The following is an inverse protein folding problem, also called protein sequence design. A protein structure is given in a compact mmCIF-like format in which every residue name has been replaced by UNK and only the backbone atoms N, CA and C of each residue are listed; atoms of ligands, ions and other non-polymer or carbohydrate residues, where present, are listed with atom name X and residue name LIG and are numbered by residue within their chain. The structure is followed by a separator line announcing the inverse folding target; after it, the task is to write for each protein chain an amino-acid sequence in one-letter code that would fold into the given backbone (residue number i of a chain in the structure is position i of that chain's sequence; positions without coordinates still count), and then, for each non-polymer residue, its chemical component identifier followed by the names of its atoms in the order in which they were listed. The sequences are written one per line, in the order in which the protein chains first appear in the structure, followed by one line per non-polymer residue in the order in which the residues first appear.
data_IF_330748249852
#
_entry.id   IF_330748249852
#
_cell.length_a   1.000
_cell.length_b   1.000
_cell.length_c   1.000
_cell.angle_alpha   90.00
_cell.angle_beta   90.00
_cell.angle_gamma   90.00
#
_symmetry.space_group_name_H-M   'P 1'
#
loop_
_entity.id
_entity.type
_entity.pdbx_description
1 polymer ?
#
# COMPACT_ATOMS: atom_id res chain seq x y z
N UNK A 1 8.72 23.72 12.28
CA UNK A 1 7.92 23.83 11.70
C UNK A 1 7.55 22.57 11.46
N UNK A 2 5.93 22.01 11.36
CA UNK A 2 6.08 20.63 11.06
C UNK A 2 6.13 20.74 9.56
N UNK A 3 6.80 19.49 8.98
CA UNK A 3 6.75 18.45 7.51
C UNK A 3 5.99 17.89 7.36
N UNK A 4 5.12 18.37 6.18
CA UNK A 4 4.40 17.14 5.42
C UNK A 4 4.59 16.82 4.29
N UNK A 5 4.56 15.29 4.34
CA UNK A 5 5.07 15.12 3.26
C UNK A 5 4.07 13.86 2.40
N UNK A 6 4.06 14.29 1.32
CA UNK A 6 2.64 13.69 -0.12
C UNK A 6 3.20 11.84 -0.16
N UNK A 7 2.74 11.06 0.39
CA UNK A 7 3.07 9.68 0.53
C UNK A 7 2.57 9.01 -0.91
N UNK A 8 1.39 9.62 -2.20
CA UNK A 8 0.33 9.33 -2.63
C UNK A 8 1.14 9.31 -3.84
N UNK A 9 0.89 8.24 -5.17
CA UNK A 9 1.15 8.40 -6.12
C UNK A 9 -0.32 9.16 -6.97
N UNK A 10 -0.48 9.49 -7.96
CA UNK A 10 -1.22 10.14 -8.73
C UNK A 10 -1.53 9.09 -9.65
N UNK A 11 -3.08 8.86 -9.56
CA UNK A 11 -3.82 8.23 -10.72
C UNK A 11 -4.01 8.95 -11.58
N UNK A 12 -3.60 8.14 -13.17
CA UNK A 12 -3.65 8.71 -14.16
C UNK A 12 -3.60 7.58 -15.17
N UNK A 13 -4.16 7.66 -16.31
CA UNK A 13 -4.65 7.22 -17.02
C UNK A 13 -2.99 6.34 -17.63
N UNK A 14 -3.66 4.99 -17.70
CA UNK A 14 -1.43 4.18 -18.12
C UNK A 14 -1.01 4.26 -17.37
N UNK A 15 -1.73 4.00 -15.48
CA UNK A 15 -0.97 3.66 -14.23
C UNK A 15 -0.33 2.54 -14.55
N UNK A 16 0.69 1.58 -13.89
CA UNK A 16 0.55 0.73 -13.52
C UNK A 16 -0.67 -0.42 -12.91
N UNK A 17 -0.72 -1.32 -13.10
CA UNK A 17 -2.00 -2.04 -12.19
C UNK A 17 -2.07 -3.63 -12.00
N UNK A 18 -2.60 -4.00 -11.06
CA UNK A 18 -2.75 -5.37 -10.89
C UNK A 18 -3.32 -6.61 -12.91
N UNK A 19 -3.27 -6.13 -13.18
CA UNK A 19 -3.94 -6.79 -14.97
C UNK A 19 -2.48 -6.73 -15.60
N UNK A 20 -1.73 -6.81 -14.77
CA UNK A 20 -0.38 -6.71 -15.49
C UNK A 20 0.60 -8.39 -15.20
N UNK A 21 -0.38 -8.67 -13.59
CA UNK A 21 -0.58 -9.97 -12.70
C UNK A 21 -1.09 -10.73 -13.84
N UNK A 22 -0.32 -12.39 -13.91
CA UNK A 22 -0.97 -13.05 -14.86
C UNK A 22 -2.62 -13.44 -14.13
N UNK A 23 -3.20 -14.25 -15.19
CA UNK A 23 -4.24 -14.63 -14.77
C UNK A 23 -5.56 -13.25 -14.26
N UNK A 24 -5.05 -12.24 -14.34
CA UNK A 24 -5.91 -11.21 -13.77
C UNK A 24 -6.24 -10.00 -14.91
N UNK A 25 -5.63 -10.05 -16.37
CA UNK A 25 -5.63 -9.06 -17.20
C UNK A 25 -6.89 -8.74 -17.45
N UNK A 26 -8.30 -9.64 -17.56
CA UNK A 26 -9.21 -9.27 -17.76
C UNK A 26 -10.51 -9.10 -16.24
N UNK A 27 -9.65 -8.62 -15.03
CA UNK A 27 -10.50 -8.78 -14.05
C UNK A 27 -10.27 -7.19 -13.47
N UNK A 28 -9.27 -6.92 -13.78
CA UNK A 28 -8.09 -5.61 -13.01
C UNK A 28 -8.15 -4.59 -13.91
N UNK A 29 -9.59 -3.83 -14.48
CA UNK A 29 -8.81 -2.83 -15.51
C UNK A 29 -7.97 -1.84 -15.00
N UNK A 30 -7.91 -1.37 -16.24
CA UNK A 30 -6.63 -0.32 -15.91
C UNK A 30 -7.23 1.12 -15.70
N UNK A 31 -6.51 1.77 -14.94
CA UNK A 31 -6.89 3.07 -14.90
C UNK A 31 -6.91 4.00 -15.96
N UNK A 32 -8.43 4.69 -15.98
CA UNK A 32 -8.67 5.73 -17.03
C UNK A 32 -9.19 6.97 -16.71
N UNK A 33 -8.62 8.03 -17.06
CA UNK A 33 -9.04 9.55 -16.51
C UNK A 33 -9.43 10.11 -17.91
N UNK A 34 -11.03 10.41 -17.86
CA UNK A 34 -11.69 10.86 -18.96
C UNK A 34 -12.21 12.04 -18.57
N UNK A 35 -11.49 13.24 -19.68
CA UNK A 35 -12.91 14.45 -19.57
C UNK A 35 -13.75 14.45 -20.23
N UNK A 36 -14.94 14.33 -19.58
CA UNK A 36 -16.15 14.23 -19.76
C UNK A 36 -16.92 15.82 -20.34
N UNK A 37 -16.41 16.84 -19.56
CA UNK A 37 -17.44 17.92 -20.24
C UNK A 37 -15.96 19.34 -19.67
N UNK A 38 -16.15 20.06 -20.62
CA UNK A 38 -15.02 21.37 -20.42
C UNK A 38 -15.10 22.70 -20.06
N UNK A 39 -15.09 23.55 -19.92
CA UNK A 39 -16.11 24.55 -19.46
C UNK A 39 -15.93 25.68 -20.74
N UNK A 40 -15.06 24.98 -21.62
CA UNK A 40 -15.51 26.25 -23.31
C UNK A 40 -17.08 25.38 -24.06
N UNK A 41 -17.25 24.09 -23.71
CA UNK A 41 -18.37 23.08 -24.28
C UNK A 41 -18.86 23.34 -23.30
N UNK A 42 -19.33 23.43 -21.99
CA UNK A 42 -20.68 22.68 -21.17
C UNK A 42 -20.58 24.01 -20.24
N UNK A 43 -19.82 25.11 -19.83
CA UNK A 43 -19.46 26.08 -18.34
C UNK A 43 -18.97 25.51 -17.24
N UNK A 44 -18.90 23.57 -17.38
CA UNK A 44 -18.00 23.71 -16.21
C UNK A 44 -16.70 22.17 -16.82
N UNK A 45 -16.18 22.28 -16.23
CA UNK A 45 -14.98 20.99 -16.18
C UNK A 45 -15.67 19.64 -15.19
N UNK A 46 -16.04 18.63 -16.16
CA UNK A 46 -15.63 17.22 -15.33
C UNK A 46 -14.95 16.37 -16.07
N UNK A 47 -14.73 15.36 -14.94
CA UNK A 47 -13.76 13.88 -15.38
C UNK A 47 -14.49 12.90 -14.84
N UNK A 48 -14.20 11.50 -15.57
CA UNK A 48 -14.98 10.24 -15.23
C UNK A 48 -13.27 9.31 -15.39
N UNK A 49 -13.89 8.71 -13.82
CA UNK A 49 -12.48 8.06 -13.61
C UNK A 49 -13.23 6.74 -13.47
N UNK A 50 -12.37 5.65 -14.32
CA UNK A 50 -12.19 4.43 -14.43
C UNK A 50 -10.79 3.47 -13.49
N UNK A 51 -11.16 2.85 -12.51
CA UNK A 51 -10.27 2.12 -11.86
C UNK A 51 -10.67 0.54 -11.02
N UNK A 52 -9.94 0.24 -10.76
CA UNK A 52 -10.53 -0.77 -9.36
C UNK A 52 -10.21 -0.21 -7.81
N UNK A 53 -10.74 -0.78 -6.85
CA UNK A 53 -10.37 -0.42 -5.35
C UNK A 53 -8.98 -0.31 -5.20
N UNK A 54 -7.89 -0.97 -5.58
CA UNK A 54 -6.50 -1.76 -5.51
C UNK A 54 -5.94 -0.57 -6.30
N UNK A 55 -6.04 0.74 -6.64
CA UNK A 55 -5.03 1.49 -8.22
C UNK A 55 -4.52 2.52 -7.12
N UNK A 56 -3.24 2.96 -7.87
CA UNK A 56 -2.74 3.61 -7.06
C UNK A 56 -1.81 3.60 -5.95
N UNK A 57 -1.91 4.34 -4.84
CA UNK A 57 -2.14 4.66 -3.42
C UNK A 57 -3.34 4.16 -2.89
N UNK A 58 -3.35 3.05 -2.21
CA UNK A 58 -5.05 2.61 -1.55
C UNK A 58 -4.67 1.99 -0.36
N UNK A 59 -5.75 2.17 0.26
CA UNK A 59 -5.73 1.26 1.90
C UNK A 59 -6.76 0.03 1.53
N UNK A 60 -6.21 -0.90 2.58
CA UNK A 60 -6.87 -2.82 2.05
C UNK A 60 -7.28 -2.85 3.39
N UNK A 61 -8.55 -3.51 3.50
CA UNK A 61 -9.19 -4.20 4.92
C UNK A 61 -9.19 -5.76 4.65
N UNK A 62 -9.38 -6.28 5.63
CA UNK A 62 -9.53 -8.00 5.73
C UNK A 62 -10.37 -8.59 4.66
N UNK A 63 -11.86 -8.09 4.38
CA UNK A 63 -12.82 -8.49 3.10
C UNK A 63 -11.79 -8.48 2.17
N UNK A 64 -10.48 -8.25 2.02
CA UNK A 64 -10.10 -8.21 0.64
C UNK A 64 -9.84 -10.20 0.09
N UNK A 65 -9.46 -10.40 1.39
CA UNK A 65 -9.02 -12.31 1.55
C UNK A 65 -9.82 -13.08 2.07
N UNK A 66 -10.40 -12.23 3.50
CA UNK A 66 -11.06 -13.23 4.07
C UNK A 66 -12.17 -13.15 4.34
N UNK A 67 -13.46 -14.18 3.72
CA UNK A 67 -14.65 -14.37 3.74
C UNK A 67 -16.07 -13.21 4.42
N UNK A 68 -15.33 -13.39 5.94
CA UNK A 68 -16.08 -12.84 6.95
C UNK A 68 -15.22 -11.62 7.70
N UNK A 69 -14.49 -11.31 6.53
CA UNK A 69 -13.24 -9.99 6.67
C UNK A 69 -14.02 -8.53 6.70
N UNK A 70 -13.62 -7.50 7.13
CA UNK A 70 -14.34 -6.14 7.63
C UNK A 70 -14.00 -5.38 6.23
N UNK A 71 -15.29 -4.74 5.94
CA UNK A 71 -15.31 -4.14 4.93
C UNK A 71 -14.21 -2.53 5.41
N UNK A 72 -13.96 -1.61 4.14
CA UNK A 72 -13.27 -0.61 4.55
C UNK A 72 -13.87 0.76 5.08
N UNK A 73 -15.22 0.58 4.43
CA UNK A 73 -15.68 1.22 4.96
C UNK A 73 -16.98 1.09 6.43
N UNK A 74 -16.55 0.04 7.01
CA UNK A 74 -16.48 -0.39 8.57
C UNK A 74 -15.87 0.23 9.78
N UNK A 75 -14.48 0.76 9.15
CA UNK A 75 -13.68 1.10 10.17
C UNK A 75 -13.88 2.80 10.49
N UNK A 76 -13.62 3.30 11.49
CA UNK A 76 -13.72 4.61 11.78
C UNK A 76 -12.49 5.64 10.96
N UNK A 77 -12.39 7.14 11.04
CA UNK A 77 -11.77 7.85 11.21
C UNK A 77 -10.46 7.63 11.66
N UNK A 78 -10.81 7.29 13.08
CA UNK A 78 -9.35 7.41 13.81
C UNK A 78 -8.37 6.49 13.39
N UNK A 79 -8.98 5.22 13.02
CA UNK A 79 -8.46 3.58 12.89
C UNK A 79 -7.39 4.25 11.51
N UNK A 80 -7.25 5.45 10.51
CA UNK A 80 -6.95 6.18 9.59
C UNK A 80 -5.95 7.06 10.03
N UNK A 81 -5.34 7.49 11.02
CA UNK A 81 -4.93 8.31 12.02
C UNK A 81 -3.83 7.95 13.02
N UNK A 82 -2.78 7.51 12.32
CA UNK A 82 -1.99 6.74 14.03
C UNK A 82 -0.67 6.94 13.75
N UNK A 83 -0.04 7.56 15.10
CA UNK A 83 1.33 7.34 15.09
C UNK A 83 2.21 6.63 14.46
N UNK A 84 2.58 6.55 13.60
CA UNK A 84 4.04 5.75 12.60
C UNK A 84 5.06 5.83 12.70
N UNK A 85 6.04 4.42 12.88
CA UNK A 85 7.24 4.50 12.34
C UNK A 85 7.80 4.09 10.90
N UNK A 86 9.15 4.05 10.99
CA UNK A 86 9.53 4.70 9.30
C UNK A 86 10.64 3.61 9.66
N UNK A 87 10.93 2.14 9.01
CA UNK A 87 11.94 1.22 8.45
C UNK A 87 12.58 1.52 7.37
N UNK A 88 13.45 2.27 7.70
CA UNK A 88 14.40 2.45 6.25
C UNK A 88 15.19 1.30 5.86
N UNK A 89 15.16 0.46 4.73
CA UNK A 89 15.76 -0.42 4.72
C UNK A 89 16.77 0.09 3.52
N UNK A 90 18.38 -0.28 3.61
CA UNK A 90 18.63 -0.67 2.06
C UNK A 90 18.23 -0.20 0.87
N UNK A 91 18.34 0.16 -0.13
CA UNK A 91 17.56 0.43 -1.62
C UNK A 91 17.54 -1.87 -2.01
N UNK A 92 16.26 -2.31 -1.87
CA UNK A 92 16.32 -3.63 -2.76
C UNK A 92 16.12 -3.67 -3.46
N UNK A 93 16.95 -4.42 -4.18
CA UNK A 93 16.13 -4.43 -6.12
C UNK A 93 15.44 -5.60 -6.26
N UNK A 94 15.47 -5.92 -7.95
CA UNK A 94 14.29 -6.83 -8.01
C UNK A 94 14.17 -8.30 -7.43
N UNK A 95 13.15 -8.68 -7.38
CA UNK A 95 12.98 -10.24 -6.84
C UNK A 95 13.47 -10.66 -5.07
N UNK A 96 13.74 -9.52 -4.85
CA UNK A 96 14.50 -9.77 -3.26
C UNK A 96 13.23 -10.13 -2.39
N UNK A 97 13.06 -11.21 -1.78
CA UNK A 97 13.11 -11.41 -0.31
C UNK A 97 13.24 -10.67 0.96
N UNK A 98 12.47 -10.23 1.45
CA UNK A 98 12.94 -9.52 2.62
C UNK A 98 12.08 -10.27 3.98
N UNK A 99 13.41 -10.52 4.83
CA UNK A 99 12.94 -11.40 6.02
C UNK A 99 12.67 -10.38 7.24
N UNK A 100 12.39 -11.27 8.32
CA UNK A 100 12.16 -10.70 9.79
C UNK A 100 13.98 -10.58 10.34
N UNK A 101 14.64 -10.64 9.63
CA UNK A 101 15.84 -10.27 10.07
C UNK A 101 16.54 -9.15 10.05
N UNK A 102 16.44 -8.98 8.83
CA UNK A 102 16.53 -7.45 7.99
C UNK A 102 15.77 -6.16 8.46
N UNK A 103 14.41 -6.80 8.62
CA UNK A 103 13.49 -5.68 9.50
C UNK A 103 14.12 -5.31 11.05
N UNK A 104 14.18 -6.67 11.46
CA UNK A 104 14.22 -6.41 13.24
C UNK A 104 15.81 -4.95 13.30
N UNK A 105 16.91 -5.55 12.19
CA UNK A 105 18.26 -4.62 11.98
C UNK A 105 17.75 -3.36 11.96
N UNK A 106 16.65 -2.65 11.35
CA UNK A 106 16.20 -1.69 11.22
C UNK A 106 15.57 -0.68 11.47
N UNK A 107 14.52 -2.09 12.44
CA UNK A 107 13.85 -1.56 13.25
C UNK A 107 13.75 -0.56 14.68
N UNK A 108 12.70 0.97 14.97
CA UNK A 108 12.55 1.62 15.61
C UNK A 108 12.26 0.57 16.97
N UNK A 109 12.16 1.34 17.79
CA UNK A 109 10.76 1.12 18.99
C UNK A 109 9.44 1.35 18.19
N UNK A 110 8.75 0.01 18.15
CA UNK A 110 7.46 0.03 17.74
C UNK A 110 6.45 -0.01 18.75
N UNK A 111 5.21 0.73 18.92
CA UNK A 111 4.48 0.71 20.24
C UNK A 111 2.91 -0.31 19.43
N UNK A 112 2.35 -0.35 20.26
CA UNK A 112 1.24 -1.55 19.78
C UNK A 112 0.11 -0.24 19.20
N UNK A 113 -0.48 -0.66 18.04
CA UNK A 113 -1.66 0.02 17.43
C UNK A 113 -0.87 1.35 16.57
N UNK A 114 0.63 1.55 16.59
CA UNK A 114 1.14 2.34 16.05
C UNK A 114 0.61 2.26 14.16
N UNK A 115 1.01 3.02 13.00
CA UNK A 115 1.19 2.47 11.59
C UNK A 115 2.84 1.63 11.70
N UNK A 116 3.10 0.82 10.97
CA UNK A 116 4.78 0.54 10.43
C UNK A 116 4.64 0.75 8.88
N UNK A 117 5.63 1.39 8.63
CA UNK A 117 5.82 1.82 7.05
C UNK A 117 7.49 1.50 6.91
N UNK A 118 7.14 0.19 6.14
CA UNK A 118 8.69 -0.60 5.08
C UNK A 118 9.08 0.56 4.15
N UNK A 119 10.38 1.40 4.19
CA UNK A 119 10.72 2.06 2.71
C UNK A 119 11.95 1.09 2.60
N UNK A 120 11.26 -0.02 1.15
CA UNK A 120 12.63 -0.61 0.68
C UNK A 120 13.75 0.08 -0.03
N UNK A 121 12.43 1.45 -0.87
CA UNK A 121 13.83 2.12 -1.73
C UNK A 121 12.83 2.16 -3.23
N UNK A 122 11.87 1.06 -3.71
CA UNK A 122 10.54 0.58 -4.76
C UNK A 122 10.21 1.49 -5.05
N UNK A 123 9.65 2.50 -4.32
CA UNK A 123 9.05 3.62 -4.68
C UNK A 123 9.33 4.71 -5.83
N UNK A 124 10.90 4.55 -6.07
CA UNK A 124 11.27 5.24 -7.02
C UNK A 124 10.94 4.84 -8.32
N UNK A 125 10.60 3.13 -8.41
CA UNK A 125 9.74 2.60 -9.79
C UNK A 125 8.79 2.78 -10.03
N UNK A 126 7.80 3.87 -9.51
CA UNK A 126 6.48 3.87 -9.47
C UNK A 126 6.52 4.30 -11.18
N UNK A 127 5.41 3.62 -12.17
CA UNK A 127 5.12 3.66 -12.77
C UNK A 127 6.15 3.40 -14.22
N UNK A 128 7.02 3.00 -13.88
CA UNK A 128 8.33 2.10 -14.59
C UNK A 128 8.15 1.10 -14.95
N UNK A 129 8.18 0.58 -16.04
CA UNK A 129 7.92 -0.65 -16.39
C UNK A 129 8.56 -2.06 -15.67
N UNK A 130 8.33 -2.73 -15.02
CA UNK A 130 8.60 -4.09 -13.95
C UNK A 130 7.92 -3.62 -12.65
N UNK A 131 7.67 -2.64 -12.60
CA UNK A 131 7.03 -1.81 -11.30
C UNK A 131 6.18 -3.04 -10.33
N UNK A 132 5.62 -3.65 -11.21
CA UNK A 132 4.76 -4.57 -10.77
C UNK A 132 5.26 -6.06 -10.23
N UNK A 133 5.84 -6.67 -11.38
CA UNK A 133 6.31 -8.13 -11.57
C UNK A 133 7.61 -8.22 -10.97
N UNK A 134 7.98 -6.60 -10.83
CA UNK A 134 9.25 -7.11 -10.25
C UNK A 134 10.36 -6.61 -9.14
N UNK A 135 8.83 -6.48 -8.43
CA UNK A 135 8.98 -5.69 -7.16
C UNK A 135 9.72 -6.73 -6.09
N UNK A 136 10.24 -6.50 -4.99
CA UNK A 136 10.73 -7.19 -4.05
C UNK A 136 9.30 -7.74 -3.20
N UNK A 137 9.55 -8.64 -2.62
CA UNK A 137 8.43 -9.32 -1.80
C UNK A 137 9.01 -9.62 -0.68
N UNK A 138 7.95 -9.88 0.48
CA UNK A 138 8.03 -10.12 1.73
C UNK A 138 8.09 -11.52 2.22
N UNK A 139 8.78 -11.99 3.04
CA UNK A 139 8.73 -13.27 3.25
C UNK A 139 7.96 -14.07 4.63
N UNK A 140 7.14 -15.16 4.69
CA UNK A 140 6.20 -15.32 6.01
C UNK A 140 7.08 -14.72 7.40
N UNK A 141 8.22 -15.02 7.49
CA UNK A 141 8.71 -14.64 9.47
C UNK A 141 8.53 -13.11 8.90
N UNK A 142 8.73 -12.39 7.64
CA UNK A 142 8.84 -11.25 8.03
C UNK A 142 7.50 -10.64 8.24
N UNK A 143 6.28 -10.97 7.63
CA UNK A 143 5.01 -10.67 8.03
C UNK A 143 4.32 -10.90 9.64
N UNK A 144 4.92 -12.64 9.82
CA UNK A 144 4.72 -12.92 11.26
C UNK A 144 5.41 -11.45 12.34
N UNK A 145 6.56 -11.42 12.04
CA UNK A 145 7.33 -10.28 13.24
C UNK A 145 6.56 -9.19 12.51
N UNK A 146 6.08 -8.58 12.18
CA UNK A 146 5.50 -7.56 11.99
C UNK A 146 3.89 -7.58 12.63
N UNK A 147 3.26 -8.77 12.57
CA UNK A 147 1.90 -8.86 13.55
C UNK A 147 2.08 -9.25 14.63
N UNK A 148 3.31 -9.54 15.28
CA UNK A 148 3.61 -9.49 16.40
C UNK A 148 4.29 -8.19 17.47
N UNK A 149 3.78 -7.21 16.33
CA UNK A 149 4.29 -5.77 17.13
C UNK A 149 2.66 -5.21 17.36
N UNK A 150 1.52 -6.38 16.65
CA UNK A 150 0.49 -5.63 17.10
C UNK A 150 -0.03 -4.38 16.53
N UNK A 151 0.73 -3.98 15.00
CA UNK A 151 0.29 -2.39 14.61
C UNK A 151 -0.85 -1.95 14.14
N UNK A 152 -1.47 -1.24 13.84
CA UNK A 152 -3.18 -1.16 13.09
C UNK A 152 -2.49 -1.10 11.38
N UNK A 153 -1.38 -0.46 10.78
CA UNK A 153 -1.91 -0.18 9.54
C UNK A 153 -0.26 -0.53 9.14
N UNK A 154 -0.05 -1.51 8.13
CA UNK A 154 1.15 -1.49 7.73
C UNK A 154 1.34 -1.42 6.38
N UNK A 155 2.33 -0.34 6.17
CA UNK A 155 2.70 0.49 4.98
C UNK A 155 4.02 0.39 4.31
N UNK A 156 3.65 0.02 3.09
CA UNK A 156 4.98 -0.70 2.21
C UNK A 156 4.94 0.68 1.03
N UNK A 157 6.23 0.37 0.30
CA UNK A 157 6.21 1.49 -0.82
C UNK A 157 6.49 0.12 -2.53
N UNK A 158 5.98 -1.21 -2.11
CA UNK A 158 5.91 -2.21 -2.95
C UNK A 158 4.67 -2.25 -3.44
N UNK A 159 3.92 -2.93 -4.55
CA UNK A 159 2.86 -3.38 -5.05
C UNK A 159 2.29 -3.98 -4.33
N UNK A 160 2.95 -5.16 -4.14
CA UNK A 160 2.68 -6.83 -3.80
C UNK A 160 3.51 -7.11 -2.53
N UNK A 161 2.96 -7.51 -1.43
CA UNK A 161 4.09 -7.97 -0.32
C UNK A 161 4.12 -9.89 -0.63
N UNK A 162 3.50 -10.49 -1.64
CA UNK A 162 3.43 -11.74 -1.83
C UNK A 162 4.14 -12.25 -3.01
N UNK A 163 5.16 -12.76 -3.28
CA UNK A 163 6.00 -13.27 -4.39
C UNK A 163 5.03 -14.07 -5.67
N UNK A 164 4.33 -13.56 -6.57
CA UNK A 164 3.70 -14.07 -7.79
C UNK A 164 4.41 -14.78 -8.32
N UNK A 165 5.60 -14.45 -8.52
CA UNK A 165 6.80 -14.84 -9.23
C UNK A 165 7.26 -15.97 -8.99
N UNK A 166 7.17 -16.64 -7.58
CA UNK A 166 8.24 -17.87 -7.08
C UNK A 166 7.04 -18.65 -7.62
N UNK A 167 7.57 -19.75 -8.44
CA UNK A 167 7.01 -21.33 -8.94
C UNK A 167 6.87 -22.00 -7.87
N UNK A 168 8.25 -22.17 -6.87
CA UNK A 168 8.96 -23.39 -5.89
C UNK A 168 8.72 -22.34 -4.86
N UNK A 169 8.47 -21.47 -4.51
CA UNK A 169 8.14 -21.03 -2.67
C UNK A 169 7.03 -21.15 -2.36
N UNK A 170 6.37 -21.98 -1.82
CA UNK A 170 5.14 -22.01 -1.94
C UNK A 170 4.55 -21.52 -0.34
N UNK A 171 5.61 -21.19 0.66
CA UNK A 171 5.86 -20.49 1.58
C UNK A 171 6.13 -18.88 1.54
N UNK A 172 6.33 -18.62 0.51
CA UNK A 172 5.98 -17.02 -0.09
C UNK A 172 5.06 -16.80 -0.87
N UNK A 173 4.51 -17.97 -1.42
CA UNK A 173 2.83 -17.53 -1.81
C UNK A 173 1.48 -17.47 -0.56
N UNK A 174 2.06 -18.17 0.48
CA UNK A 174 1.39 -18.68 1.49
C UNK A 174 0.20 -17.47 2.22
N UNK A 175 -0.72 -16.58 1.50
CA UNK A 175 -1.55 -16.17 2.07
C UNK A 175 -0.85 -15.19 2.92
N UNK A 176 0.14 -14.35 2.73
CA UNK A 176 1.01 -13.79 3.87
C UNK A 176 -0.27 -12.07 4.18
N UNK A 177 -1.06 -11.84 3.12
CA UNK A 177 -2.59 -10.83 3.30
C UNK A 177 -3.02 -11.27 4.31
N UNK A 178 -4.09 -13.09 3.96
CA UNK A 178 -4.56 -13.88 5.20
C UNK A 178 -4.11 -13.47 6.18
N UNK A 179 -2.77 -13.65 6.50
CA UNK A 179 -1.85 -13.79 8.02
C UNK A 179 -2.14 -11.79 8.35
N UNK A 180 -2.02 -11.13 8.13
CA UNK A 180 -1.71 -9.92 7.77
C UNK A 180 -3.49 -9.63 8.43
N UNK A 181 -4.02 -9.38 7.74
CA UNK A 181 -5.74 -9.33 7.97
C UNK A 181 -6.53 -10.24 9.10
N UNK A 182 -5.78 -11.21 9.47
CA UNK A 182 -6.64 -12.01 10.43
C UNK A 182 -6.74 -11.53 11.68
N UNK A 183 -5.38 -10.66 11.98
CA UNK A 183 -4.93 -9.87 12.77
C UNK A 183 -5.37 -8.06 12.84
N UNK A 184 -6.32 -8.14 11.70
CA UNK A 184 -6.90 -6.56 12.00
C UNK A 184 -6.27 -5.65 11.08
N UNK A 185 -5.00 -5.64 10.75
CA UNK A 185 -3.95 -5.08 10.15
C UNK A 185 -4.23 -4.71 9.09
N UNK A 186 -4.51 -3.29 8.84
CA UNK A 186 -4.59 -2.69 7.30
C UNK A 186 -3.45 -2.29 6.87
N UNK A 187 -3.61 -2.98 5.52
CA UNK A 187 -2.46 -3.01 4.44
C UNK A 187 -2.49 -1.44 3.28
N UNK A 188 -1.40 -0.53 3.54
CA UNK A 188 -1.22 0.45 3.07
C UNK A 188 -0.24 0.27 1.53
N UNK A 189 -0.88 0.67 0.99
CA UNK A 189 0.63 -0.13 -0.43
C UNK A 189 0.01 1.07 -1.38
N UNK A 190 0.68 0.67 -2.75
CA UNK A 190 2.27 1.19 -2.49
C UNK A 190 2.22 2.40 -2.20
N UNK A 191 3.46 3.06 -1.31
CA UNK A 191 3.63 4.17 -1.05
C UNK A 191 5.12 4.66 -2.13
N UNK A 192 4.65 6.14 -2.34
CA UNK A 192 5.71 7.04 -2.82
C UNK A 192 6.53 8.21 -2.09
N UNK A 193 7.54 8.57 -2.38
CA UNK A 193 8.28 9.82 -1.47
C UNK A 193 8.66 9.45 -0.14
N UNK A 194 8.92 8.22 -0.16
CA UNK A 194 9.98 7.49 1.26
C UNK A 194 11.19 8.26 1.79
N UNK A 195 11.39 8.18 0.69
CA UNK A 195 12.85 9.13 0.47
C UNK A 195 13.02 9.89 1.37
N UNK A 196 11.98 11.35 1.06
CA UNK A 196 11.57 12.63 1.95
C UNK A 196 11.54 12.50 3.12
N UNK A 197 11.40 11.75 3.59
CA UNK A 197 11.36 11.23 5.24
C UNK A 197 12.65 11.25 5.69
N UNK A 198 12.71 12.37 6.74
CA UNK A 198 14.30 12.23 7.70
C UNK A 198 14.21 11.64 8.89
N UNK A 199 13.28 11.34 9.49
CA UNK A 199 12.91 11.42 10.86
C UNK A 199 12.13 9.48 11.02
N UNK A 200 12.27 8.54 11.55
CA UNK A 200 12.03 7.47 12.06
C UNK A 200 10.48 7.24 12.26
N UNK A 201 9.82 8.36 12.68
CA UNK A 201 8.73 8.88 13.54
C UNK A 201 8.07 9.57 13.31
N UNK A 202 6.39 9.29 13.28
CA UNK A 202 5.73 11.21 13.07
C UNK A 202 4.43 10.54 13.04
N UNK A 203 3.47 10.89 12.36
CA UNK A 203 2.25 11.27 12.05
C UNK A 203 1.96 10.44 10.99
N UNK A 204 0.98 9.35 10.67
CA UNK A 204 0.21 8.92 9.43
C UNK A 204 -1.58 9.37 9.29
N UNK A 205 -1.59 9.49 7.82
CA UNK A 205 -2.97 10.25 7.97
C UNK A 205 -3.31 9.67 6.53
N UNK A 206 -4.25 8.65 6.47
CA UNK A 206 -4.28 7.71 5.09
C UNK A 206 -5.72 7.92 4.99
N UNK A 207 -6.90 8.66 4.88
CA UNK A 207 -8.21 8.70 4.62
C UNK A 207 -8.63 8.28 3.08
N UNK A 208 -8.83 6.87 3.15
CA UNK A 208 -9.41 6.35 1.70
C UNK A 208 -11.05 7.19 1.50
N UNK A 209 -10.88 7.18 -0.12
CA UNK A 209 -12.67 7.43 -0.42
C UNK A 209 -13.39 6.13 0.63
N UNK A 210 -14.58 6.88 0.94
CA UNK A 210 -15.86 6.21 1.76
C UNK A 210 -16.31 5.15 0.49
N UNK A 211 -16.16 4.43 -0.02
CA UNK A 211 -16.75 3.16 -0.89
C UNK A 211 -17.63 2.34 -0.49
N UNK A 212 -19.21 2.10 -0.04
CA UNK A 212 -19.96 1.32 0.59
C UNK A 212 -19.30 -0.21 0.37
N UNK A 213 -19.05 -0.63 0.81
CA UNK A 213 -18.89 -2.53 0.73
C UNK A 213 -17.53 -2.75 -0.06
N UNK A 214 -16.56 -2.15 0.39
CA UNK A 214 -15.71 -2.29 -0.51
C UNK A 214 -14.80 -3.02 0.50
N UNK A 215 -13.26 -3.97 0.35
CA UNK A 215 -12.33 -4.29 0.97
C UNK A 215 -11.11 -3.16 0.98
N UNK A 216 -11.23 -2.45 -0.26
CA UNK A 216 -10.17 -1.54 -0.40
C UNK A 216 -10.51 -0.21 -1.12
N UNK A 217 -9.94 1.35 -1.05
CA UNK A 217 -10.39 2.06 -1.59
C UNK A 217 -8.38 3.37 -2.00
N UNK A 218 -8.78 3.72 -3.04
CA UNK A 218 -7.39 4.75 -3.27
C UNK A 218 -7.74 5.85 -2.67
N UNK A 219 -6.39 5.78 -1.96
CA UNK A 219 -6.09 7.04 -0.36
C UNK A 219 -4.83 8.36 -1.03
N UNK A 220 -5.52 9.22 -0.08
CA UNK A 220 -4.64 10.25 -0.12
C UNK A 220 -3.90 9.88 1.21
N UNK A 221 -2.46 9.83 1.37
CA UNK A 221 -1.81 9.63 2.50
C UNK A 221 -0.47 10.66 2.48
N UNK A 222 -0.50 11.22 3.44
CA UNK A 222 0.43 12.13 4.30
C UNK A 222 0.98 12.07 5.57
N UNK A 223 2.36 12.23 5.76
CA UNK A 223 2.84 12.01 6.64
C UNK A 223 3.50 13.53 7.27
N UNK A 224 3.61 13.34 8.55
CA UNK A 224 3.91 14.86 9.63
C UNK A 224 4.87 14.12 10.30
N UNK A 225 6.19 14.96 10.23
CA UNK A 225 7.28 14.81 10.97
C UNK A 225 7.07 15.70 11.96
N UNK A 226 6.98 15.14 12.96
CA UNK A 226 6.92 16.34 14.08
C UNK A 226 8.48 16.38 14.83
#
# INVERSE_FOLDING_TARGET
MERIIDLSGALASGLWGYHELPGLENIVPQVEVETIATVKENDFFASRIVCSTISGTYLEAGAHILEHGKNLDEYSVEDFIKPAKIIKLPPQGEKVLINASLLKKNAPSIEKRDALIIDTGWGRMWNRPGYVLQCPNMLPDAIRWVIDKEISIFGVDIPCIEASWSEDDEEAKGGLLGILFEKGTLLLAPLINLDQISKDHGKLICLPLKVKGTSGAPTRVIFIEE
#
